data_IF_823774192480
#
_entry.id   IF_823774192480
#
_cell.length_a   1.000
_cell.length_b   1.000
_cell.length_c   1.000
_cell.angle_alpha   90.00
_cell.angle_beta   90.00
_cell.angle_gamma   90.00
#
_symmetry.space_group_name_H-M   'P 1'
#
loop_
_entity.id
_entity.type
_entity.pdbx_description
1 polymer ?
#
# COMPACT_ATOMS: atom_id res chain seq x y z
N UNK A 1 -40.34 57.43 -18.95
CA UNK A 1 -39.98 57.21 -17.71
C UNK A 1 -39.12 56.11 -18.37
N UNK A 2 -37.75 56.42 -18.25
CA UNK A 2 -36.54 54.84 -19.06
C UNK A 2 -36.08 54.26 -17.79
N UNK A 3 -35.91 53.47 -17.40
CA UNK A 3 -35.13 52.11 -16.62
C UNK A 3 -34.06 51.77 -17.21
N UNK A 4 -32.53 52.59 -16.85
CA UNK A 4 -31.50 52.34 -17.32
C UNK A 4 -31.23 50.50 -16.35
N UNK A 5 -31.11 49.35 -17.25
CA UNK A 5 -30.46 48.25 -17.03
C UNK A 5 -28.49 48.55 -16.79
N UNK A 6 -28.39 48.07 -15.72
CA UNK A 6 -26.69 48.27 -15.25
C UNK A 6 -26.14 46.47 -15.34
N UNK A 7 -25.13 46.67 -16.63
CA UNK A 7 -25.04 45.28 -16.61
C UNK A 7 -24.04 45.20 -15.79
N UNK A 8 -24.11 43.95 -14.84
CA UNK A 8 -22.65 43.83 -14.44
C UNK A 8 -21.70 43.04 -15.32
N UNK A 9 -20.85 43.44 -15.04
CA UNK A 9 -19.56 42.95 -16.50
C UNK A 9 -19.53 41.74 -14.76
N UNK A 10 -19.30 40.60 -15.16
CA UNK A 10 -19.07 38.96 -14.50
C UNK A 10 -17.51 39.03 -15.01
N UNK A 11 -16.62 39.61 -14.11
CA UNK A 11 -15.16 39.29 -14.61
C UNK A 11 -14.54 38.11 -14.39
N UNK A 12 -14.80 37.09 -15.46
CA UNK A 12 -14.04 35.60 -15.66
C UNK A 12 -12.46 35.90 -15.20
N UNK A 13 -12.63 35.97 -13.72
CA UNK A 13 -11.11 35.34 -13.32
C UNK A 13 -10.76 33.73 -13.57
N UNK A 14 -9.78 33.77 -14.45
CA UNK A 14 -9.23 32.87 -14.65
C UNK A 14 -8.41 32.17 -13.53
N UNK A 15 -8.54 30.33 -13.29
CA UNK A 15 -7.81 30.04 -11.89
C UNK A 15 -6.58 30.36 -11.90
N UNK A 16 -6.01 31.49 -11.00
CA UNK A 16 -5.11 31.48 -11.11
C UNK A 16 -3.91 30.09 -10.33
N UNK A 17 -3.71 29.35 -11.30
CA UNK A 17 -2.20 28.57 -11.11
C UNK A 17 -1.21 28.54 -10.24
N UNK A 18 -1.71 28.12 -9.30
CA UNK A 18 -0.57 28.73 -7.91
C UNK A 18 0.62 27.60 -8.31
N UNK A 19 2.08 28.00 -7.68
CA UNK A 19 2.83 27.44 -8.69
C UNK A 19 2.95 26.36 -7.16
N UNK A 20 2.98 25.12 -8.20
CA UNK A 20 3.29 24.11 -7.24
C UNK A 20 4.45 23.96 -5.99
N UNK A 21 4.04 23.54 -5.15
CA UNK A 21 4.62 23.26 -3.60
C UNK A 21 6.54 23.07 -4.16
N UNK A 22 7.13 23.72 -3.26
CA UNK A 22 8.83 23.95 -3.13
C UNK A 22 9.40 21.87 -3.31
N UNK A 23 8.73 21.30 -2.84
CA UNK A 23 8.57 19.89 -2.02
C UNK A 23 8.87 19.32 -3.81
N UNK A 24 7.01 19.45 -4.70
CA UNK A 24 7.30 18.95 -5.64
C UNK A 24 8.39 19.96 -6.85
N UNK A 25 9.05 20.75 -7.00
CA UNK A 25 9.37 21.44 -7.74
C UNK A 25 10.83 20.98 -7.47
N UNK A 26 11.29 20.32 -6.43
CA UNK A 26 12.68 20.16 -6.35
C UNK A 26 12.78 18.40 -6.55
N UNK A 27 11.71 17.94 -6.92
CA UNK A 27 11.53 16.24 -7.22
C UNK A 27 11.61 16.14 -8.75
N UNK A 28 10.08 17.48 -9.19
CA UNK A 28 10.24 17.15 -10.64
C UNK A 28 11.85 17.39 -11.64
N UNK A 29 12.26 18.70 -10.67
CA UNK A 29 13.55 19.35 -11.39
C UNK A 29 14.53 17.71 -11.29
N UNK A 30 14.37 17.57 -10.60
CA UNK A 30 15.85 16.17 -10.14
C UNK A 30 15.68 15.10 -10.69
N UNK A 31 14.23 14.42 -11.04
CA UNK A 31 13.79 13.63 -11.93
C UNK A 31 13.90 13.89 -13.23
N UNK A 32 13.68 14.74 -13.96
CA UNK A 32 14.37 15.75 -15.29
C UNK A 32 15.34 15.19 -15.31
N UNK A 33 16.46 16.16 -14.30
CA UNK A 33 17.79 16.12 -14.59
C UNK A 33 18.11 14.43 -14.35
N UNK A 34 17.91 13.73 -13.76
CA UNK A 34 18.23 12.03 -13.78
C UNK A 34 18.12 11.42 -15.36
N UNK A 35 16.81 12.06 -15.73
CA UNK A 35 17.07 11.62 -17.54
C UNK A 35 17.69 12.03 -18.24
N UNK A 36 18.08 13.32 -18.29
CA UNK A 36 18.72 13.83 -19.33
C UNK A 36 20.25 13.80 -19.02
N UNK A 37 20.95 13.08 -18.18
CA UNK A 37 22.12 13.35 -17.48
C UNK A 37 22.63 11.87 -16.55
N UNK A 38 21.56 11.39 -16.18
CA UNK A 38 21.50 10.18 -15.25
C UNK A 38 22.37 10.72 -13.84
N UNK A 39 21.90 9.90 -13.11
CA UNK A 39 21.86 10.38 -11.19
C UNK A 39 23.45 10.38 -11.33
N UNK A 40 24.15 9.53 -11.11
CA UNK A 40 25.13 10.27 -10.50
C UNK A 40 25.85 11.37 -11.05
N UNK A 41 25.74 11.87 -12.05
CA UNK A 41 26.27 13.57 -12.85
C UNK A 41 25.28 14.85 -12.29
N UNK A 42 24.06 14.36 -11.87
CA UNK A 42 23.40 15.22 -11.26
C UNK A 42 23.85 15.81 -9.98
N UNK A 43 23.96 17.25 -9.17
CA UNK A 43 24.22 17.84 -7.92
C UNK A 43 22.97 18.37 -7.48
N UNK A 44 22.89 18.46 -6.08
CA UNK A 44 22.09 19.29 -5.48
C UNK A 44 22.45 20.75 -5.84
N UNK A 45 23.38 21.39 -6.43
CA UNK A 45 23.12 22.68 -7.13
C UNK A 45 22.17 22.86 -8.29
N UNK A 46 22.40 21.73 -9.22
CA UNK A 46 21.70 21.42 -10.13
C UNK A 46 20.29 21.27 -10.15
N UNK A 47 20.28 20.65 -9.13
CA UNK A 47 18.56 20.36 -9.07
C UNK A 47 17.90 21.74 -8.29
N UNK A 48 18.58 22.57 -7.73
CA UNK A 48 18.24 23.49 -6.87
C UNK A 48 18.05 25.03 -8.13
N UNK A 49 19.08 24.97 -8.89
CA UNK A 49 19.15 25.44 -10.23
C UNK A 49 17.98 25.50 -11.28
N UNK A 50 17.89 24.54 -11.45
CA UNK A 50 16.42 23.52 -12.32
C UNK A 50 15.25 24.23 -11.42
N UNK A 51 15.20 23.75 -10.44
CA UNK A 51 13.55 24.15 -9.86
C UNK A 51 13.40 25.70 -9.30
N UNK A 52 14.70 26.51 -9.77
CA UNK A 52 14.69 28.18 -8.99
C UNK A 52 14.73 28.23 -7.65
N UNK A 53 15.11 27.26 -7.36
CA UNK A 53 14.81 26.95 -5.33
C UNK A 53 16.76 27.34 -4.96
N UNK A 54 17.04 27.81 -3.26
CA UNK A 54 17.93 27.96 -2.59
C UNK A 54 18.26 26.33 -2.01
N UNK A 55 19.65 26.18 -2.02
CA UNK A 55 20.11 24.86 -1.15
C UNK A 55 19.36 25.13 0.04
N UNK A 56 18.93 26.28 0.76
CA UNK A 56 18.40 26.11 2.38
C UNK A 56 17.31 25.48 2.04
N UNK A 57 16.51 25.90 0.96
CA UNK A 57 14.88 25.27 0.58
C UNK A 57 15.14 23.67 0.12
N UNK A 58 16.55 22.98 -0.57
CA UNK A 58 16.58 21.77 -0.61
C UNK A 58 16.50 21.01 0.72
N UNK A 59 17.47 21.67 1.70
CA UNK A 59 18.14 20.70 2.43
C UNK A 59 17.14 21.23 3.85
N UNK A 60 16.07 22.00 3.77
CA UNK A 60 14.54 22.20 4.79
C UNK A 60 13.90 20.62 4.38
N UNK A 61 13.70 20.54 2.91
CA UNK A 61 12.56 19.45 2.46
C UNK A 61 13.27 17.79 1.92
N UNK A 62 15.21 17.86 1.74
CA UNK A 62 15.55 16.92 1.90
C UNK A 62 16.49 16.78 2.49
N UNK A 63 16.94 15.40 3.10
CA UNK A 63 18.74 15.41 3.63
C UNK A 63 19.75 15.13 2.60
N UNK A 64 19.24 14.50 1.36
CA UNK A 64 20.81 14.55 0.27
C UNK A 64 19.67 14.23 -1.00
N UNK A 65 20.62 14.14 -2.08
CA UNK A 65 19.94 14.31 -3.38
C UNK A 65 19.27 12.59 -3.44
N UNK A 66 19.62 11.66 -2.76
CA UNK A 66 18.67 10.49 -2.70
C UNK A 66 17.62 10.32 -2.07
N UNK A 67 17.35 11.61 -1.22
CA UNK A 67 15.66 11.60 -0.73
C UNK A 67 14.87 12.12 -1.37
N UNK A 68 14.95 13.13 -2.74
CA UNK A 68 14.42 13.33 -3.44
C UNK A 68 13.77 11.98 -4.38
N UNK A 69 13.92 10.67 -4.36
CA UNK A 69 14.03 10.09 -5.09
C UNK A 69 12.76 8.94 -4.57
N UNK A 70 13.01 8.92 -3.04
CA UNK A 70 12.21 7.93 -2.46
C UNK A 70 11.02 8.72 -1.83
N UNK A 71 9.86 8.27 -1.66
CA UNK A 71 8.59 8.69 -1.23
C UNK A 71 8.71 8.98 0.46
N UNK A 72 7.91 9.61 0.86
CA UNK A 72 8.22 10.09 2.83
C UNK A 72 7.64 8.43 3.39
N UNK A 73 8.79 7.34 3.64
CA UNK A 73 8.26 6.49 4.06
C UNK A 73 8.20 6.69 5.28
N UNK A 74 8.78 7.39 6.29
CA UNK A 74 8.02 7.24 7.64
C UNK A 74 7.16 7.76 7.67
N UNK A 75 6.21 8.95 6.86
CA UNK A 75 4.81 9.42 6.79
C UNK A 75 4.11 8.24 7.11
N UNK A 76 4.72 7.14 5.53
CA UNK A 76 3.43 6.43 5.21
C UNK A 76 3.50 4.96 6.03
N UNK A 77 4.52 4.48 6.47
CA UNK A 77 4.77 3.95 7.87
C UNK A 77 3.83 4.25 9.19
N UNK A 78 4.05 5.97 9.43
CA UNK A 78 3.26 6.20 10.59
C UNK A 78 1.45 5.84 9.81
N UNK A 79 1.08 6.03 8.68
CA UNK A 79 -0.31 6.22 8.46
C UNK A 79 -0.89 4.85 8.14
N UNK A 80 0.10 3.95 8.24
CA UNK A 80 -0.18 2.26 8.52
C UNK A 80 -0.27 1.90 9.52
N UNK A 81 0.79 2.09 11.04
CA UNK A 81 0.85 1.97 11.58
C UNK A 81 -0.40 2.52 12.63
N UNK A 82 -1.03 3.95 12.14
CA UNK A 82 -2.71 4.45 12.66
C UNK A 82 -3.44 3.67 12.20
N UNK A 83 -3.50 3.29 10.85
CA UNK A 83 -4.38 2.50 10.41
C UNK A 83 -4.55 1.38 10.69
N UNK A 84 -3.44 0.11 11.22
CA UNK A 84 -3.89 -1.37 12.07
C UNK A 84 -4.16 -0.50 13.25
N UNK A 85 -3.69 0.23 14.21
CA UNK A 85 -4.17 0.57 15.21
C UNK A 85 -5.92 0.89 15.52
N UNK A 86 -6.17 1.02 14.70
CA UNK A 86 -7.58 1.83 14.67
C UNK A 86 -8.30 0.67 13.98
N UNK A 87 -8.04 -1.05 13.69
CA UNK A 87 -8.39 -1.85 12.74
C UNK A 87 -9.51 -2.60 13.77
N UNK A 88 -10.62 -2.75 13.11
CA UNK A 88 -11.53 -3.23 13.90
C UNK A 88 -11.68 -4.96 13.47
N UNK A 89 -11.06 -5.12 12.32
CA UNK A 89 -10.85 -6.30 11.71
C UNK A 89 -10.98 -7.60 12.56
N UNK A 90 -11.51 -8.49 12.24
CA UNK A 90 -11.68 -9.91 12.39
C UNK A 90 -10.38 -10.91 12.40
N UNK A 91 -9.60 -10.48 12.12
CA UNK A 91 -8.04 -11.00 11.78
C UNK A 91 -6.88 -10.53 11.40
N UNK A 92 -5.98 -10.30 11.96
CA UNK A 92 -4.85 -9.74 11.56
C UNK A 92 -4.12 -9.51 10.08
N UNK A 93 -4.19 -10.54 9.53
CA UNK A 93 -4.10 -10.19 8.18
C UNK A 93 -5.08 -9.80 7.18
N UNK A 94 -6.35 -9.87 8.05
CA UNK A 94 -7.17 -8.94 6.70
C UNK A 94 -6.95 -7.61 6.94
N UNK A 95 -6.34 -6.90 8.32
CA UNK A 95 -5.83 -5.43 8.29
C UNK A 95 -4.99 -5.00 7.81
N UNK A 96 -4.14 -6.23 7.96
CA UNK A 96 -2.59 -5.92 7.17
C UNK A 96 -3.10 -6.09 5.65
N UNK A 97 -3.64 -6.50 5.50
CA UNK A 97 -4.04 -6.89 3.55
C UNK A 97 -4.63 -5.66 3.02
N UNK A 98 -5.69 -5.11 3.77
CA UNK A 98 -6.55 -3.29 3.67
C UNK A 98 -5.39 -2.25 3.58
N UNK A 99 -4.04 -2.26 5.32
CA UNK A 99 -3.28 -1.17 4.70
C UNK A 99 -2.01 -1.65 3.46
N UNK A 100 -1.63 -2.68 2.98
CA UNK A 100 -1.10 -2.89 2.11
C UNK A 100 -1.86 -2.24 0.53
N UNK A 101 -3.17 -2.13 0.56
CA UNK A 101 -3.70 -1.75 -0.33
C UNK A 101 -3.42 -0.33 -0.47
N UNK A 102 -3.19 0.49 0.55
CA UNK A 102 -3.15 1.65 0.69
C UNK A 102 -1.81 2.23 0.25
N UNK A 103 -0.94 1.74 0.42
CA UNK A 103 0.75 1.60 -0.14
C UNK A 103 0.48 1.77 -1.26
N UNK A 104 -0.39 0.40 -1.85
CA UNK A 104 -0.41 0.18 -3.50
C UNK A 104 -0.92 1.44 -4.49
N UNK A 105 -2.10 1.76 -4.00
CA UNK A 105 -2.76 3.44 -3.98
C UNK A 105 -1.62 4.27 -4.12
N UNK A 106 -0.79 4.64 -3.27
CA UNK A 106 -0.24 5.99 -3.25
C UNK A 106 0.78 5.53 -4.19
N UNK A 107 1.35 4.48 -4.68
CA UNK A 107 2.27 4.72 -5.87
C UNK A 107 1.17 5.02 -6.94
N UNK A 108 0.34 4.52 -7.30
CA UNK A 108 -0.55 4.55 -8.38
C UNK A 108 -0.69 6.18 -8.59
N UNK A 109 -0.95 7.03 -7.50
CA UNK A 109 -1.60 8.22 -7.28
C UNK A 109 -0.18 8.89 -8.04
N UNK A 110 1.18 8.76 -7.35
CA UNK A 110 2.30 9.10 -7.58
C UNK A 110 2.75 9.04 -9.19
N UNK A 111 2.11 7.47 -9.61
CA UNK A 111 2.14 7.89 -11.57
C UNK A 111 3.50 7.39 -12.09
N UNK A 112 3.42 8.50 -12.89
CA UNK A 112 4.87 8.48 -13.57
C UNK A 112 6.15 8.43 -12.98
N UNK A 113 5.69 9.48 -11.58
CA UNK A 113 7.14 9.69 -10.87
C UNK A 113 7.61 8.12 -9.96
N UNK A 114 6.51 7.12 -9.95
CA UNK A 114 6.57 6.12 -9.36
C UNK A 114 7.05 5.13 -10.43
N UNK A 115 7.24 5.40 -11.60
CA UNK A 115 7.66 4.42 -12.81
C UNK A 115 8.77 4.80 -12.94
N UNK A 116 9.90 6.44 -13.00
CA UNK A 116 10.56 7.11 -12.89
C UNK A 116 11.73 6.39 -11.63
N UNK A 117 11.22 6.37 -10.44
CA UNK A 117 11.94 5.90 -9.48
C UNK A 117 12.13 4.47 -9.43
N UNK A 118 11.55 3.79 -9.97
CA UNK A 118 11.66 1.95 -10.15
C UNK A 118 12.56 1.79 -11.17
N UNK A 119 12.59 2.36 -12.36
CA UNK A 119 13.98 2.48 -12.90
C UNK A 119 15.03 3.13 -12.60
N UNK A 120 15.29 3.86 -11.94
CA UNK A 120 16.58 4.28 -11.06
C UNK A 120 16.99 3.39 -9.74
N UNK A 121 15.82 3.24 -8.87
CA UNK A 121 16.48 2.22 -8.24
C UNK A 121 16.69 0.43 -9.05
N UNK A 122 16.23 0.17 -9.63
CA UNK A 122 16.68 -0.89 -10.86
C UNK A 122 17.63 -0.77 -11.11
N UNK A 123 18.38 0.12 -11.84
CA UNK A 123 19.77 0.61 -11.99
C UNK A 123 21.31 1.02 -11.64
N UNK A 124 20.86 1.58 -10.16
CA UNK A 124 21.53 2.39 -9.49
C UNK A 124 21.71 1.39 -8.19
N UNK A 125 22.84 0.88 -7.83
CA UNK A 125 22.88 -0.11 -7.15
C UNK A 125 22.74 0.52 -5.45
N UNK A 126 23.15 1.40 -5.02
CA UNK A 126 23.24 1.94 -3.98
C UNK A 126 21.49 2.49 -3.47
N UNK A 127 20.81 2.83 -4.39
CA UNK A 127 18.93 3.17 -4.83
C UNK A 127 18.68 1.96 -4.50
N UNK A 128 19.25 0.46 -5.06
CA UNK A 128 18.27 -0.49 -4.46
C UNK A 128 18.25 -0.91 -3.06
N UNK A 129 19.71 -0.64 -2.87
CA UNK A 129 20.24 -1.57 -1.30
C UNK A 129 19.72 -0.29 -0.75
N UNK A 130 19.02 0.97 -0.79
CA UNK A 130 17.91 1.39 0.06
C UNK A 130 16.40 1.61 0.00
N UNK A 131 16.09 0.84 -1.22
CA UNK A 131 14.74 0.67 -1.75
C UNK A 131 14.90 -0.79 -0.82
N UNK A 132 16.16 -1.67 -0.93
CA UNK A 132 15.40 -2.88 0.45
C UNK A 132 15.27 -2.89 1.43
N UNK A 133 16.03 -1.68 2.28
CA UNK A 133 16.22 -1.50 3.27
C UNK A 133 14.66 -0.33 3.63
N UNK A 134 14.23 -0.25 2.76
CA UNK A 134 13.09 0.40 3.38
C UNK A 134 11.58 -0.56 3.30
N UNK A 135 11.78 -1.55 2.34
CA UNK A 135 10.57 -2.72 2.32
C UNK A 135 11.31 -3.60 3.57
N UNK A 136 12.06 -3.88 4.24
CA UNK A 136 12.24 -4.10 5.52
C UNK A 136 11.85 -3.54 6.61
N UNK A 137 11.47 -2.28 6.89
CA UNK A 137 10.84 -1.90 7.65
C UNK A 137 9.18 -1.68 7.50
N UNK A 138 8.42 -1.89 6.21
CA UNK A 138 7.22 -2.49 6.38
C UNK A 138 6.99 -3.56 7.19
N UNK A 139 7.82 -4.78 6.42
CA UNK A 139 7.84 -5.77 7.14
C UNK A 139 7.95 -6.17 8.25
N UNK A 140 8.68 -5.42 9.02
CA UNK A 140 8.69 -5.00 10.84
C UNK A 140 7.67 -4.86 11.19
N UNK A 141 7.19 -3.70 10.51
CA UNK A 141 6.00 -3.13 11.38
C UNK A 141 4.76 -4.07 11.04
N UNK A 142 4.72 -4.98 9.70
CA UNK A 142 3.23 -5.61 10.13
C UNK A 142 3.75 -7.53 10.94
N UNK A 143 4.93 -7.90 11.01
CA UNK A 143 5.02 -8.59 11.60
C UNK A 143 5.08 -8.01 13.29
N UNK A 144 5.32 -7.05 13.81
CA UNK A 144 5.58 -6.72 15.18
C UNK A 144 3.69 -6.63 15.45
N UNK A 145 2.78 -5.89 13.92
CA UNK A 145 1.45 -5.89 14.38
C UNK A 145 0.78 -7.56 14.63
N UNK A 146 1.00 -8.33 13.88
CA UNK A 146 0.51 -9.52 13.56
C UNK A 146 1.06 -10.41 14.56
N UNK A 147 2.46 -10.37 15.41
CA UNK A 147 2.78 -11.18 16.46
C UNK A 147 1.64 -10.39 18.18
N UNK A 148 1.66 -8.90 18.22
CA UNK A 148 1.04 -8.69 18.91
C UNK A 148 -0.87 -9.15 18.57
N UNK A 149 -1.29 -9.54 17.75
CA UNK A 149 -2.65 -10.52 17.45
C UNK A 149 -3.00 -11.72 17.88
N UNK A 150 -1.87 -12.42 17.33
CA UNK A 150 -2.08 -14.02 17.96
C UNK A 150 -0.89 -14.50 19.05
N UNK A 151 -0.52 -13.02 19.87
CA UNK A 151 -0.08 -13.48 20.83
C UNK A 151 -0.55 -14.60 22.10
N UNK A 152 -1.90 -15.04 22.28
CA UNK A 152 -3.69 -15.21 22.81
C UNK A 152 -2.97 -16.88 22.05
N UNK A 153 -2.77 -17.19 21.18
CA UNK A 153 -2.68 -18.54 20.73
C UNK A 153 -1.91 -19.60 21.11
N UNK A 154 -1.98 -20.43 21.27
CA UNK A 154 -1.47 -22.11 21.58
C UNK A 154 0.02 -22.34 20.06
N UNK A 155 -0.06 -21.78 19.24
CA UNK A 155 0.77 -22.03 18.42
C UNK A 155 1.97 -21.06 18.43
N UNK A 156 3.45 -21.45 17.76
CA UNK A 156 5.08 -21.13 17.96
C UNK A 156 4.52 -19.51 16.94
N UNK A 157 4.08 -17.92 18.02
CA UNK A 157 3.33 -16.96 17.51
C UNK A 157 5.20 -16.52 16.52
N UNK A 158 5.94 -16.32 17.02
CA UNK A 158 7.04 -15.74 16.40
C UNK A 158 7.26 -15.81 15.27
N UNK A 159 7.81 -16.85 14.56
CA UNK A 159 7.59 -17.62 13.47
C UNK A 159 6.16 -17.34 12.45
N UNK A 160 5.67 -17.50 12.89
CA UNK A 160 4.20 -17.58 11.95
C UNK A 160 3.73 -16.04 11.62
N UNK A 161 4.18 -15.00 12.71
CA UNK A 161 3.90 -14.01 12.33
C UNK A 161 4.61 -13.34 11.40
N UNK A 162 6.27 -13.42 11.16
CA UNK A 162 7.13 -13.62 10.70
C UNK A 162 6.44 -13.96 8.86
N UNK A 163 6.32 -14.99 8.87
CA UNK A 163 5.92 -15.94 7.61
C UNK A 163 4.76 -14.86 6.68
N UNK A 164 3.54 -14.87 7.83
CA UNK A 164 2.15 -14.20 7.45
C UNK A 164 2.75 -12.93 6.76
N UNK A 165 3.56 -11.81 7.64
CA UNK A 165 4.57 -10.05 7.21
C UNK A 165 5.19 -10.62 5.75
N UNK A 166 5.90 -11.61 6.03
CA UNK A 166 7.15 -11.94 4.74
C UNK A 166 5.85 -12.18 3.02
N UNK A 167 4.84 -12.94 3.47
CA UNK A 167 3.59 -13.05 2.71
C UNK A 167 3.47 -12.12 2.00
N UNK A 168 2.90 -11.12 2.92
CA UNK A 168 1.70 -10.57 2.36
C UNK A 168 2.81 -9.12 1.59
N UNK A 169 4.05 -8.85 2.05
CA UNK A 169 5.13 -7.97 1.55
C UNK A 169 5.61 -8.73 0.15
N UNK A 170 5.76 -9.84 0.48
CA UNK A 170 6.15 -10.42 -1.29
C UNK A 170 5.22 -10.33 -1.86
N UNK A 171 3.78 -10.57 -1.71
CA UNK A 171 2.39 -10.70 -2.87
C UNK A 171 2.26 -8.92 -2.71
N UNK A 172 2.40 -8.37 -2.26
CA UNK A 172 2.44 -6.98 -2.79
C UNK A 172 3.48 -6.11 -3.43
N UNK A 173 5.03 -6.62 -3.32
CA UNK A 173 5.79 -6.03 -4.24
C UNK A 173 5.75 -7.15 -5.48
N UNK A 174 5.35 -8.05 -5.81
CA UNK A 174 4.75 -8.64 -7.25
C UNK A 174 4.00 -7.60 -8.03
N UNK A 175 3.05 -7.63 -7.53
CA UNK A 175 1.73 -6.74 -8.10
C UNK A 175 2.48 -5.41 -8.70
N UNK A 176 2.95 -4.49 -7.54
CA UNK A 176 3.54 -3.06 -7.51
C UNK A 176 4.36 -3.42 -8.46
N UNK A 177 5.30 -4.23 -8.51
CA UNK A 177 6.00 -4.46 -9.84
C UNK A 177 6.10 -4.59 -11.23
N UNK A 178 4.73 -5.42 -10.91
CA UNK A 178 4.04 -6.09 -12.21
C UNK A 178 4.03 -4.51 -12.88
N UNK A 179 2.71 -3.64 -11.92
CA UNK A 179 2.28 -2.38 -12.31
C UNK A 179 3.30 -1.25 -12.99
N UNK A 180 4.64 -1.26 -11.97
CA UNK A 180 5.69 -0.82 -12.49
C UNK A 180 6.36 -0.84 -13.53
N UNK A 181 6.36 -1.64 -14.58
CA UNK A 181 6.52 -2.08 -15.64
C UNK A 181 5.72 -2.16 -17.19
N UNK A 182 4.24 -1.47 -16.33
CA UNK A 182 2.74 -2.01 -17.68
C UNK A 182 2.58 -2.69 -17.97
N UNK A 183 2.59 -4.01 -16.56
CA UNK A 183 2.43 -5.24 -17.08
C UNK A 183 1.16 -5.59 -16.41
N UNK A 184 0.53 -4.71 -15.57
CA UNK A 184 -0.63 -4.99 -14.58
C UNK A 184 -2.05 -3.42 -15.35
N UNK A 185 -2.85 -4.13 -16.33
CA UNK A 185 -3.85 -3.30 -16.27
C UNK A 185 -4.94 -2.76 -14.92
N UNK A 186 -5.32 -3.83 -14.04
CA UNK A 186 -5.71 -3.45 -12.87
C UNK A 186 -4.99 -4.24 -11.80
N UNK A 187 -3.96 -3.55 -11.32
CA UNK A 187 -3.11 -3.51 -9.94
C UNK A 187 -3.75 -3.52 -8.44
N UNK A 188 -4.90 -2.94 -8.48
CA UNK A 188 -6.14 -3.12 -7.35
C UNK A 188 -6.46 -4.60 -7.43
N UNK A 189 -7.17 -4.68 -8.47
CA UNK A 189 -7.83 -5.72 -8.30
C UNK A 189 -7.01 -7.32 -8.62
N UNK A 190 -5.47 -7.04 -8.96
CA UNK A 190 -4.60 -7.79 -8.86
C UNK A 190 -4.13 -8.13 -7.29
N UNK A 191 -3.88 -6.87 -6.64
CA UNK A 191 -3.49 -6.94 -4.70
C UNK A 191 -4.58 -7.70 -4.20
N UNK A 192 -6.21 -7.35 -4.59
CA UNK A 192 -7.05 -7.82 -3.58
C UNK A 192 -7.09 -9.70 -3.67
N UNK A 193 -6.78 -9.56 -4.90
CA UNK A 193 -6.52 -11.18 -5.48
C UNK A 193 -5.29 -11.98 -4.45
N UNK A 194 -4.48 -11.63 -4.64
CA UNK A 194 -2.96 -11.76 -4.16
C UNK A 194 -3.35 -12.07 -2.67
N UNK A 195 -3.81 -11.01 -1.67
CA UNK A 195 -4.13 -10.88 -0.70
C UNK A 195 -5.16 -11.88 -0.36
N UNK A 196 -5.77 -12.09 -1.27
CA UNK A 196 -6.83 -13.85 -0.96
C UNK A 196 -5.67 -14.38 -0.50
N UNK A 197 -4.78 -14.60 -1.50
CA UNK A 197 -3.86 -15.88 -1.70
C UNK A 197 -3.12 -16.09 -0.37
N UNK A 198 -3.11 -14.81 0.21
CA UNK A 198 -2.06 -14.96 1.31
C UNK A 198 -2.67 -15.07 2.30
N UNK A 199 -4.34 -14.66 2.56
CA UNK A 199 -5.22 -15.28 3.69
C UNK A 199 -5.39 -16.42 3.69
N UNK A 200 -5.73 -17.16 2.61
CA UNK A 200 -6.02 -18.77 2.15
C UNK A 200 -5.24 -19.49 2.94
N UNK A 201 -3.33 -19.21 2.69
CA UNK A 201 -2.59 -20.17 2.88
C UNK A 201 -2.37 -19.94 4.34
N UNK A 202 -2.83 -19.23 4.92
CA UNK A 202 -2.62 -19.44 6.68
C UNK A 202 -3.79 -19.20 7.13
N UNK A 203 -4.88 -19.55 6.72
CA UNK A 203 -6.58 -19.94 6.98
C UNK A 203 -7.09 -21.17 6.94
N UNK A 204 -5.82 -22.02 5.58
CA UNK A 204 -6.38 -23.09 5.15
C UNK A 204 -6.71 -24.25 6.79
N UNK A 205 -7.26 -25.46 7.33
CA UNK A 205 -7.21 -26.29 7.72
C UNK A 205 -6.09 -27.02 7.16
N UNK A 206 -5.18 -27.17 8.23
CA UNK A 206 -4.08 -28.43 7.96
C UNK A 206 -4.28 -29.61 7.85
N UNK A 207 -4.02 -30.75 7.00
CA UNK A 207 -3.57 -32.02 6.38
C UNK A 207 -4.07 -32.25 8.00
N UNK A 208 -5.09 -32.77 8.21
CA UNK A 208 -5.25 -33.27 9.77
C UNK A 208 -6.02 -32.81 11.16
N UNK A 209 -6.33 -31.79 10.58
CA UNK A 209 -7.17 -30.93 11.72
C UNK A 209 -8.87 -31.35 11.31
N UNK A 210 -9.12 -32.29 11.45
CA UNK A 210 -10.69 -32.71 11.84
C UNK A 210 -11.67 -32.32 13.12
N UNK A 211 -11.41 -30.83 13.02
CA UNK A 211 -11.81 -30.39 14.47
C UNK A 211 -11.55 -28.57 14.03
N UNK A 212 -11.63 -28.55 12.75
CA UNK A 212 -11.09 -26.97 12.15
C UNK A 212 -12.10 -25.62 12.86
N UNK A 213 -11.97 -24.95 12.92
CA UNK A 213 -12.70 -23.62 12.89
C UNK A 213 -12.55 -22.85 11.44
N UNK A 214 -14.03 -22.78 10.86
CA UNK A 214 -13.73 -22.29 9.88
C UNK A 214 -13.95 -20.50 10.07
N UNK A 215 -12.81 -19.67 9.76
CA UNK A 215 -12.78 -18.62 9.77
C UNK A 215 -13.87 -18.07 8.35
N UNK A 216 -15.08 -17.53 8.57
CA UNK A 216 -15.71 -16.82 7.24
C UNK A 216 -15.79 -14.71 7.16
N UNK A 217 -14.62 -14.52 6.16
CA UNK A 217 -14.46 -13.33 6.24
C UNK A 217 -15.49 -12.59 5.07
N UNK A 218 -15.67 -11.11 5.44
CA UNK A 218 -16.42 -10.80 4.37
C UNK A 218 -16.80 -9.74 4.33
N UNK A 219 -16.88 -9.07 3.33
CA UNK A 219 -17.21 -7.34 3.34
C UNK A 219 -18.78 -7.67 3.44
N UNK A 220 -19.41 -6.61 4.52
CA UNK A 220 -20.57 -5.79 4.36
C UNK A 220 -20.40 -4.63 5.00
N UNK A 221 -21.70 -3.68 4.31
CA UNK A 221 -22.28 -2.57 4.50
C UNK A 221 -23.55 -2.58 5.44
N UNK A 222 -24.33 -4.18 6.03
CA UNK A 222 -24.86 -4.00 6.84
C UNK A 222 -24.42 -4.06 8.71
N UNK A 223 -25.30 -4.20 9.26
CA UNK A 223 -24.79 -4.51 10.76
C UNK A 223 -24.51 -5.76 10.98
N UNK A 224 -24.15 -6.22 11.37
CA UNK A 224 -23.16 -7.73 11.59
C UNK A 224 -24.27 -9.10 12.26
N UNK A 225 -24.73 -7.70 13.32
CA UNK A 225 -25.66 -8.36 14.30
C UNK A 225 -26.89 -8.95 13.76
N UNK A 226 -27.01 -7.96 12.46
CA UNK A 226 -27.97 -8.93 11.73
C UNK A 226 -28.32 -9.81 10.62
N UNK A 227 -26.51 -10.24 10.37
CA UNK A 227 -26.72 -11.05 9.40
C UNK A 227 -26.14 -12.51 10.33
N UNK A 228 -25.49 -12.32 11.45
CA UNK A 228 -24.91 -13.78 12.52
C UNK A 228 -26.14 -14.79 12.62
N UNK A 229 -27.71 -14.50 13.03
CA UNK A 229 -28.61 -15.42 12.52
C UNK A 229 -28.56 -16.64 11.40
N UNK A 230 -28.14 -15.75 9.88
CA UNK A 230 -27.89 -16.26 8.62
C UNK A 230 -26.87 -17.49 8.42
N UNK A 231 -25.91 -16.51 9.08
CA UNK A 231 -24.38 -17.31 9.22
C UNK A 231 -24.69 -18.57 10.14
N UNK A 232 -25.27 -18.38 11.37
CA UNK A 232 -25.56 -19.29 11.90
C UNK A 232 -26.26 -20.97 11.31
N UNK A 233 -27.41 -20.05 10.68
CA UNK A 233 -27.94 -21.33 9.75
C UNK A 233 -27.50 -22.04 9.14
N UNK A 234 -26.68 -21.06 7.78
CA UNK A 234 -25.61 -21.99 6.87
C UNK A 234 -24.76 -22.92 7.76
N UNK A 235 -23.99 -22.51 8.34
CA UNK A 235 -22.74 -23.50 9.21
C UNK A 235 -23.95 -24.26 10.16
N UNK A 236 -25.09 -24.44 10.51
CA UNK A 236 -25.68 -25.54 11.11
C UNK A 236 -26.23 -26.54 9.78
N UNK A 237 -26.70 -26.13 7.90
CA UNK A 237 -27.36 -26.91 7.74
C UNK A 237 -26.54 -27.89 6.36
N UNK A 238 -24.97 -27.96 7.34
CA UNK A 238 -23.79 -28.86 6.43
C UNK A 238 -24.41 -30.02 6.80
N UNK A 239 -24.87 -30.92 5.74
CA UNK A 239 -25.36 -32.39 5.72
C UNK A 239 -24.17 -33.38 6.14
N UNK A 240 -24.27 -33.91 7.31
CA UNK A 240 -23.38 -34.83 7.91
C UNK A 240 -23.70 -36.10 6.68
N UNK A 241 -23.34 -36.41 5.04
CA UNK A 241 -23.77 -37.22 4.13
C UNK A 241 -22.26 -37.95 3.55
N UNK A 242 -21.38 -38.60 4.29
CA UNK A 242 -20.78 -39.65 3.65
C UNK A 242 -20.85 -41.08 4.43
N UNK A 243 -21.34 -41.59 5.19
CA UNK A 243 -21.41 -42.72 5.65
C UNK A 243 -22.23 -44.10 4.65
N UNK A 244 -21.78 -44.73 3.96
CA UNK A 244 -22.24 -45.60 3.18
C UNK A 244 -21.38 -46.36 2.09
N UNK A 245 -20.29 -47.08 2.62
CA UNK A 245 -19.70 -48.47 1.68
C UNK A 245 -20.53 -49.52 2.05
N UNK A 246 -21.26 -50.09 0.94
CA UNK A 246 -21.98 -51.88 1.17
C UNK A 246 -20.87 -52.35 0.88
N UNK A 247 -20.32 -53.06 1.81
CA UNK A 247 -19.69 -54.66 1.84
C UNK A 247 -20.06 -55.75 0.78
N UNK A 248 -19.70 -56.20 -0.39
CA UNK A 248 -19.71 -57.40 -0.31
C UNK A 248 -17.86 -57.40 -1.40
#
# INVERSE_FOLDING_TARGET
MVARATGREMGNRLPVMSKPPARERLAEAAFALFDERGYEQTTVDDITERAGLGRTTFFRHYRSKEDVIFPDHDRLLEQIADRLRTSSHGTALVAVSDAVRLVLLHYIDEGDLARRRYALTSTVPALRDREIASVARYQRLFREFIAGWIADTAEPAPLRAELMAAAVVAAHNHVLRRWLRGESPDPVAEVDEAMRQVIDLFTAPGPGASGGSTIVAFRTGQDIDTLLPALRHLLEERPDHIDGAPGS
#
